data_IF_073181710585
#
_entry.id   IF_073181710585
#
_cell.length_a   1.000
_cell.length_b   1.000
_cell.length_c   1.000
_cell.angle_alpha   90.00
_cell.angle_beta   90.00
_cell.angle_gamma   90.00
#
_symmetry.space_group_name_H-M   'P 1'
#
loop_
_entity.id
_entity.type
_entity.pdbx_description
1 polymer ?
#
# COMPACT_ATOMS: atom_id res chain seq x y z
N UNK A 1 -23.16 1.33 16.91
CA UNK A 1 -22.29 1.23 16.19
C UNK A 1 -21.88 1.60 14.54
N UNK A 2 -21.04 2.30 14.28
CA UNK A 2 -20.24 2.44 13.14
C UNK A 2 -19.88 1.58 12.29
N UNK A 3 -20.36 1.22 11.44
CA UNK A 3 -19.52 0.75 10.05
C UNK A 3 -18.36 1.77 9.83
N UNK A 4 -17.03 1.08 9.62
CA UNK A 4 -15.85 1.79 9.35
C UNK A 4 -15.37 1.72 7.63
N UNK A 5 -16.71 1.16 6.94
CA UNK A 5 -16.79 1.57 5.10
C UNK A 5 -17.15 2.53 5.23
N UNK A 6 -17.61 3.58 6.17
CA UNK A 6 -18.46 4.83 5.02
C UNK A 6 -17.27 5.99 5.16
N UNK A 7 -16.49 6.19 5.48
CA UNK A 7 -15.03 7.14 5.25
C UNK A 7 -15.35 8.01 6.17
N UNK A 8 -16.20 7.84 7.35
CA UNK A 8 -16.35 9.26 8.13
C UNK A 8 -14.65 9.64 9.03
N UNK A 9 -14.07 8.18 8.93
CA UNK A 9 -12.68 8.56 9.93
C UNK A 9 -11.46 8.34 9.36
N UNK A 10 -11.72 8.46 7.96
CA UNK A 10 -10.73 8.90 7.23
C UNK A 10 -10.45 9.94 6.56
N UNK A 11 -9.08 10.69 6.84
CA UNK A 11 -8.76 11.94 6.20
C UNK A 11 -8.68 12.31 5.06
N UNK A 12 -9.49 12.74 3.94
CA UNK A 12 -9.87 13.09 2.86
C UNK A 12 -9.47 14.51 2.63
N UNK A 13 -8.32 15.09 1.98
CA UNK A 13 -7.70 16.56 1.77
C UNK A 13 -7.83 16.78 0.65
N UNK A 14 -8.65 17.86 0.04
CA UNK A 14 -8.10 18.09 -1.31
C UNK A 14 -6.78 19.36 -1.42
N UNK A 15 -5.98 19.52 -2.30
CA UNK A 15 -5.17 20.70 -2.20
C UNK A 15 -5.53 21.44 -3.82
N UNK A 16 -6.25 22.37 -3.11
CA UNK A 16 -6.47 22.53 -4.63
C UNK A 16 -7.88 22.23 -5.57
N UNK A 17 -7.50 22.23 -6.87
CA UNK A 17 -8.35 21.35 -6.97
C UNK A 17 -8.15 19.74 -7.26
N UNK A 18 -6.98 19.36 -6.64
CA UNK A 18 -6.33 18.09 -6.83
C UNK A 18 -6.93 17.29 -5.50
N UNK A 19 -7.70 16.41 -5.73
CA UNK A 19 -9.05 15.28 -4.14
C UNK A 19 -8.75 14.15 -5.10
N UNK A 20 -8.65 13.16 -3.78
CA UNK A 20 -8.60 11.77 -3.79
C UNK A 20 -10.11 11.49 -4.82
N UNK A 21 -9.81 10.16 -5.73
CA UNK A 21 -10.31 9.88 -6.43
C UNK A 21 -10.44 8.03 -5.81
N UNK A 22 -11.90 7.57 -4.88
CA UNK A 22 -11.54 6.45 -4.79
C UNK A 22 -12.65 5.68 -5.45
N UNK A 23 -12.13 4.61 -5.86
CA UNK A 23 -13.43 3.36 -6.29
C UNK A 23 -14.13 2.58 -5.63
N UNK A 24 -15.34 2.95 -5.76
CA UNK A 24 -16.43 2.54 -4.87
C UNK A 24 -16.27 1.03 -4.65
N UNK A 25 -15.24 0.00 -4.86
CA UNK A 25 -15.27 -1.05 -4.45
C UNK A 25 -13.84 -1.14 -3.54
N UNK A 26 -12.81 -0.25 -3.15
CA UNK A 26 -12.46 -0.02 -2.62
C UNK A 26 -12.14 0.01 -0.92
N UNK A 27 -11.30 -0.22 -0.06
CA UNK A 27 -11.62 -0.02 1.43
C UNK A 27 -10.18 0.95 1.40
N UNK A 28 -10.79 1.60 2.11
CA UNK A 28 -10.21 2.22 3.25
C UNK A 28 -10.43 2.91 4.67
N UNK A 29 -9.09 2.27 5.64
CA UNK A 29 -9.05 2.24 7.18
C UNK A 29 -9.43 3.30 7.95
N UNK A 30 -10.57 3.34 8.98
CA UNK A 30 -10.11 4.27 9.60
C UNK A 30 -8.91 5.24 10.17
N UNK A 31 -8.37 6.27 10.44
CA UNK A 31 -7.13 6.79 10.73
C UNK A 31 -6.44 7.13 9.13
N UNK A 32 -7.12 6.58 8.11
CA UNK A 32 -6.14 6.78 7.01
C UNK A 32 -6.25 7.99 6.38
N UNK A 33 -5.25 8.96 5.93
CA UNK A 33 -4.89 9.69 5.57
C UNK A 33 -4.39 9.55 4.02
N UNK A 34 -5.20 10.66 2.51
CA UNK A 34 -5.52 10.43 1.59
C UNK A 34 -5.53 12.11 1.10
N UNK A 35 -4.73 12.51 0.64
CA UNK A 35 -4.18 13.92 -0.14
C UNK A 35 -3.91 14.27 -1.31
N UNK A 36 -4.85 15.07 -1.75
CA UNK A 36 -4.39 15.37 -3.26
C UNK A 36 -5.10 14.35 -4.59
N UNK A 37 -4.26 14.30 -5.59
CA UNK A 37 -4.10 13.77 -6.58
C UNK A 37 -3.52 11.98 -5.98
N UNK A 38 -5.00 11.25 -5.03
CA UNK A 38 -4.81 10.12 -4.69
C UNK A 38 -5.73 9.16 -5.82
N UNK A 39 -5.22 8.68 -6.28
CA UNK A 39 -6.21 7.60 -7.28
C UNK A 39 -6.21 6.40 -7.06
N UNK A 40 -7.49 5.47 -6.61
CA UNK A 40 -7.56 4.58 -5.97
C UNK A 40 -8.53 3.14 -6.85
N UNK A 41 -7.64 2.33 -7.59
CA UNK A 41 -8.17 1.76 -8.53
C UNK A 41 -9.05 0.40 -8.16
N UNK A 42 -10.08 -0.42 -8.47
CA UNK A 42 -11.05 -1.01 -7.99
C UNK A 42 -10.99 -2.16 -6.75
N UNK A 43 -11.05 -2.52 -6.11
CA UNK A 43 -10.93 -3.55 -4.54
C UNK A 43 -9.53 -3.11 -4.37
N UNK A 44 -8.69 -2.02 -5.25
CA UNK A 44 -7.85 -1.75 -3.59
C UNK A 44 -8.03 -1.43 -2.32
N UNK A 45 -7.09 -1.70 -1.65
CA UNK A 45 -7.16 -1.20 0.02
C UNK A 45 -6.02 -0.65 0.20
N UNK A 46 -6.31 0.59 1.45
CA UNK A 46 -5.32 0.99 2.27
C UNK A 46 -6.09 0.91 3.64
N UNK A 47 -4.54 0.34 4.54
CA UNK A 47 -4.59 0.15 5.38
C UNK A 47 -4.52 1.18 7.04
N UNK A 48 -5.12 1.08 8.42
CA UNK A 48 -5.19 1.77 9.11
C UNK A 48 -3.43 2.52 9.35
N UNK A 49 -4.00 4.12 9.91
CA UNK A 49 -2.36 5.26 10.04
C UNK A 49 -1.54 4.82 8.77
N UNK A 50 -2.01 4.97 7.33
CA UNK A 50 -1.58 4.65 6.14
C UNK A 50 -1.38 6.42 5.47
N UNK A 51 -0.69 7.11 5.38
CA UNK A 51 -0.70 8.08 4.81
C UNK A 51 -0.15 8.32 3.18
N UNK A 52 -1.28 8.76 2.29
CA UNK A 52 -0.97 8.95 0.55
C UNK A 52 -0.77 10.32 0.16
N UNK A 53 0.39 11.06 0.06
CA UNK A 53 0.26 12.68 -0.02
C UNK A 53 0.66 12.98 -1.50
N UNK A 54 -0.46 13.29 -2.38
CA UNK A 54 0.02 13.32 -3.83
C UNK A 54 -0.27 15.26 -4.12
N UNK A 55 0.65 15.98 -3.69
CA UNK A 55 0.08 17.43 -3.74
C UNK A 55 0.86 17.91 -5.23
N UNK A 56 2.14 17.33 -4.94
CA UNK A 56 2.89 17.67 -6.88
C UNK A 56 2.81 16.81 -7.78
N UNK A 57 2.65 15.27 -7.38
CA UNK A 57 2.28 14.58 -8.92
C UNK A 57 1.51 13.49 -8.44
N UNK A 58 0.91 13.08 -9.09
CA UNK A 58 -0.56 11.85 -8.72
C UNK A 58 0.10 10.79 -7.96
N UNK A 59 -0.61 10.11 -7.31
CA UNK A 59 -0.29 8.55 -6.45
C UNK A 59 -1.16 7.67 -7.14
N UNK A 60 -0.92 6.75 -7.86
CA UNK A 60 -1.66 5.69 -8.60
C UNK A 60 -1.55 4.56 -7.88
N UNK A 61 -2.96 4.05 -7.59
CA UNK A 61 -2.68 2.43 -6.87
C UNK A 61 -3.55 1.59 -7.65
N UNK A 62 -3.25 0.64 -8.17
CA UNK A 62 -3.81 -0.63 -9.27
C UNK A 62 -4.66 -1.09 -8.78
N UNK A 63 -5.79 -2.18 -9.55
CA UNK A 63 -6.24 -2.68 -8.89
C UNK A 63 -6.12 -3.87 -8.09
N UNK A 64 -6.74 -4.15 -6.76
CA UNK A 64 -6.42 -5.54 -6.03
C UNK A 64 -4.53 -5.31 -5.40
N UNK A 65 -4.43 -3.80 -4.92
CA UNK A 65 -3.33 -3.70 -4.39
C UNK A 65 -3.57 -3.41 -2.74
N UNK A 66 -2.83 -3.59 -1.83
CA UNK A 66 -2.91 -3.46 -0.58
C UNK A 66 -2.33 -2.37 -0.11
N UNK A 67 -2.62 -1.63 0.34
CA UNK A 67 -1.22 -0.74 1.19
C UNK A 67 -1.48 -0.98 2.63
N UNK A 68 -0.68 -1.79 3.07
CA UNK A 68 -0.65 -2.04 4.81
C UNK A 68 -0.26 -1.16 5.99
N UNK A 69 -0.63 -1.42 6.88
CA UNK A 69 -0.68 -0.56 8.07
C UNK A 69 0.76 -0.03 8.11
N UNK A 70 0.28 2.07 8.64
CA UNK A 70 1.45 2.82 8.66
C UNK A 70 2.41 3.08 7.94
N UNK A 71 1.59 2.58 6.51
CA UNK A 71 3.04 2.94 5.14
C UNK A 71 3.23 4.62 4.58
N UNK A 72 3.93 4.81 3.82
CA UNK A 72 4.00 6.47 3.80
C UNK A 72 4.17 6.25 1.73
N UNK A 73 2.98 6.86 1.32
CA UNK A 73 3.61 7.22 -0.21
C UNK A 73 3.70 8.64 -0.18
N UNK A 74 4.79 8.81 -1.11
CA UNK A 74 4.94 11.20 -1.39
C UNK A 74 5.75 10.92 -2.27
N UNK A 75 5.15 11.82 -3.26
CA UNK A 75 5.38 11.93 -4.79
C UNK A 75 5.99 13.37 -5.12
N UNK A 76 7.47 13.45 -5.39
CA UNK A 76 8.00 14.93 -5.90
C UNK A 76 7.34 15.76 -7.30
N UNK A 77 7.45 16.55 -7.31
CA UNK A 77 7.28 17.63 -9.03
C UNK A 77 7.90 16.45 -10.04
N UNK A 78 6.81 16.29 -10.61
CA UNK A 78 7.31 15.02 -12.23
C UNK A 78 7.76 14.01 -11.82
N UNK A 79 7.26 13.56 -10.34
CA UNK A 79 8.05 11.89 -10.14
C UNK A 79 6.73 11.26 -9.47
N UNK A 80 5.88 11.14 -10.28
CA UNK A 80 4.67 10.35 -9.52
C UNK A 80 4.66 8.65 -9.19
N UNK A 81 4.14 8.13 -7.96
CA UNK A 81 3.81 7.03 -7.41
C UNK A 81 3.12 6.37 -8.67
N UNK A 82 3.22 5.31 -9.44
CA UNK A 82 2.85 4.30 -9.60
C UNK A 82 2.87 3.08 -9.05
N UNK A 83 1.85 2.45 -8.45
CA UNK A 83 1.59 0.65 -7.96
C UNK A 83 0.78 -0.18 -9.06
N UNK A 84 1.33 -0.93 -9.51
CA UNK A 84 0.42 -1.85 -10.14
C UNK A 84 -0.60 -2.48 -9.50
N UNK A 85 -0.97 -3.33 -10.23
CA UNK A 85 -2.66 -4.56 -9.96
C UNK A 85 -1.33 -5.51 -8.86
N UNK A 86 -2.71 -6.02 -8.09
CA UNK A 86 -2.23 -7.05 -7.22
C UNK A 86 -1.15 -6.92 -6.38
N UNK A 87 -0.33 -5.73 -6.41
CA UNK A 87 0.98 -5.33 -5.41
C UNK A 87 0.50 -5.41 -4.07
N UNK A 88 0.97 -6.00 -2.76
CA UNK A 88 1.27 -6.29 -1.57
C UNK A 88 2.12 -5.48 -0.98
N UNK A 89 1.99 -3.77 -0.42
CA UNK A 89 3.00 -2.87 -0.02
C UNK A 89 2.61 -3.14 1.49
N UNK A 90 3.96 -3.80 1.78
CA UNK A 90 3.80 -4.26 3.93
C UNK A 90 4.15 -3.03 4.56
N UNK A 91 3.37 -3.51 5.74
CA UNK A 91 3.58 -2.30 7.12
C UNK A 91 4.63 -1.62 6.99
N UNK A 92 4.53 -0.07 7.21
CA UNK A 92 5.50 0.99 7.36
C UNK A 92 6.98 0.71 6.16
N UNK A 93 5.97 0.36 4.53
CA UNK A 93 6.70 1.19 3.86
C UNK A 93 6.57 2.30 3.21
N UNK A 94 8.01 2.85 2.72
CA UNK A 94 8.28 4.21 2.18
C UNK A 94 8.25 3.89 0.75
N UNK A 95 7.39 4.22 0.32
CA UNK A 95 7.43 4.49 -1.32
C UNK A 95 7.20 6.23 -2.25
N UNK A 96 8.41 6.19 -2.85
CA UNK A 96 8.24 7.94 -2.71
C UNK A 96 8.71 8.14 -4.47
N UNK A 97 7.94 8.72 -5.25
CA UNK A 97 8.10 8.77 -6.56
C UNK A 97 8.75 7.36 -7.41
N UNK A 98 8.15 6.83 -7.29
CA UNK A 98 8.81 5.53 -7.95
C UNK A 98 7.50 4.52 -8.70
N UNK A 99 7.95 3.67 -9.60
CA UNK A 99 7.22 2.35 -9.94
C UNK A 99 7.06 1.47 -9.63
N UNK A 100 6.19 0.73 -9.37
CA UNK A 100 5.93 -0.81 -9.25
C UNK A 100 5.54 -1.67 -9.89
N UNK A 101 5.76 -2.59 -10.64
CA UNK A 101 5.01 -3.36 -11.41
C UNK A 101 3.73 -4.35 -11.08
N UNK A 102 3.32 -5.17 -11.45
CA UNK A 102 2.01 -5.97 -11.08
C UNK A 102 2.70 -7.04 -10.32
N UNK A 103 1.83 -7.71 -9.47
CA UNK A 103 1.92 -8.67 -8.69
C UNK A 103 3.63 -8.56 -7.86
N UNK A 104 4.05 -7.25 -7.04
CA UNK A 104 4.54 -7.39 -6.77
C UNK A 104 4.41 -7.62 -5.35
N UNK A 105 5.57 -8.12 -4.67
CA UNK A 105 5.41 -7.48 -2.51
C UNK A 105 6.70 -6.96 -2.48
N UNK A 106 6.07 -5.76 -1.83
CA UNK A 106 6.94 -4.72 -1.16
C UNK A 106 7.21 -5.00 0.48
N UNK A 107 8.01 -5.38 0.78
CA UNK A 107 8.14 -5.96 2.33
C UNK A 107 8.28 -4.97 3.48
N UNK A 108 7.70 -5.43 4.52
CA UNK A 108 7.55 -4.26 5.51
C UNK A 108 8.82 -3.79 6.03
N UNK A 109 8.39 -2.34 6.52
CA UNK A 109 9.54 -1.45 6.61
C UNK A 109 10.51 -1.11 5.17
N UNK A 110 10.61 -1.84 3.78
CA UNK A 110 11.50 -1.51 2.90
C UNK A 110 11.12 0.32 2.62
N UNK A 111 11.73 0.80 2.17
CA UNK A 111 12.18 1.98 1.56
C UNK A 111 12.58 2.15 -0.32
N UNK A 112 11.67 2.48 -1.22
CA UNK A 112 11.72 2.76 -2.47
C UNK A 112 11.93 4.23 -2.68
N UNK A 113 13.08 4.53 -3.30
CA UNK A 113 13.20 5.92 -3.44
C UNK A 113 12.99 6.50 -5.22
N UNK A 114 13.25 8.06 -5.46
CA UNK A 114 12.88 8.16 -6.16
C UNK A 114 13.12 7.46 -7.40
N UNK A 115 12.64 7.78 -8.59
CA UNK A 115 12.84 6.89 -9.74
C UNK A 115 13.09 5.56 -9.86
N UNK A 116 13.12 4.71 -9.15
CA UNK A 116 13.27 3.41 -9.12
C UNK A 116 12.01 2.69 -9.99
N UNK A 117 12.30 1.27 -10.50
CA UNK A 117 11.92 0.34 -11.09
C UNK A 117 11.32 -0.60 -10.50
N UNK A 118 10.47 -1.22 -10.24
CA UNK A 118 10.16 -2.30 -9.43
C UNK A 118 9.79 -3.11 -10.85
N UNK A 119 9.95 -4.28 -11.32
CA UNK A 119 9.50 -5.14 -12.49
C UNK A 119 8.71 -6.07 -11.96
N UNK A 120 7.29 -6.59 -12.53
CA UNK A 120 6.70 -7.33 -12.22
C UNK A 120 6.78 -8.61 -11.69
N UNK A 121 6.45 -9.02 -10.66
CA UNK A 121 6.38 -10.72 -9.93
C UNK A 121 7.60 -10.38 -9.01
N UNK A 122 7.65 -9.35 -8.83
CA UNK A 122 9.38 -9.09 -7.88
C UNK A 122 9.07 -8.94 -6.48
N UNK A 123 9.84 -9.51 -5.36
CA UNK A 123 9.66 -9.81 -3.53
C UNK A 123 11.38 -8.81 -4.04
N UNK A 124 10.47 -7.11 -3.07
CA UNK A 124 11.52 -6.67 -1.67
C UNK A 124 11.56 -7.10 -0.83
N UNK A 125 12.63 -7.15 -0.31
CA UNK A 125 12.69 -8.00 0.89
C UNK A 125 12.09 -7.07 2.46
N UNK A 126 11.94 -7.27 3.22
CA UNK A 126 11.64 -6.44 4.22
C UNK A 126 12.85 -5.66 4.76
N UNK A 127 12.70 -4.45 5.12
CA UNK A 127 13.44 -3.60 5.22
C UNK A 127 14.69 -3.28 4.27
N UNK A 128 14.28 -3.34 3.03
CA UNK A 128 15.60 -3.18 1.56
C UNK A 128 15.24 -1.47 1.88
N UNK A 129 16.81 -1.15 1.35
CA UNK A 129 16.19 0.18 0.57
C UNK A 129 16.84 0.72 -0.55
N UNK A 130 16.16 0.52 -1.54
CA UNK A 130 15.76 0.84 -3.02
C UNK A 130 15.95 1.76 -3.52
N UNK A 131 17.23 2.40 -3.99
CA UNK A 131 18.32 3.59 -4.58
C UNK A 131 16.96 4.34 -5.15
N UNK A 132 17.56 5.71 -5.44
CA UNK A 132 17.21 6.46 -6.67
C UNK A 132 17.59 5.69 -7.92
N UNK A 133 16.77 6.04 -9.11
CA UNK A 133 16.52 4.89 -10.30
C UNK A 133 16.90 3.81 -10.56
N UNK A 134 17.10 3.11 -8.97
CA UNK A 134 17.58 1.78 -9.84
C UNK A 134 16.27 0.89 -10.73
N UNK A 135 16.70 0.14 -11.42
CA UNK A 135 16.37 -0.39 -12.50
C UNK A 135 15.56 -2.12 -11.74
N UNK A 136 14.91 -2.62 -11.55
CA UNK A 136 15.10 -3.39 -10.78
C UNK A 136 14.02 -4.70 -12.18
N UNK A 137 14.98 -5.74 -12.74
CA UNK A 137 13.91 -6.59 -13.24
C UNK A 137 12.71 -7.47 -12.91
N UNK A 138 11.82 -7.74 -13.84
CA UNK A 138 10.53 -8.46 -13.03
C UNK A 138 11.47 -9.79 -12.65
N UNK A 139 10.23 -10.43 -12.10
CA UNK A 139 10.65 -11.76 -11.12
C UNK A 139 11.88 -12.03 -10.14
N UNK A 140 12.41 -11.03 -9.77
CA UNK A 140 13.33 -10.66 -8.72
C UNK A 140 13.33 -10.99 -7.67
N UNK A 141 14.29 -11.55 -7.01
CA UNK A 141 14.37 -10.95 -5.33
C UNK A 141 15.76 -9.91 -4.94
N UNK A 142 14.64 -8.68 -4.38
CA UNK A 142 15.59 -7.34 -3.95
C UNK A 142 15.71 -7.63 -2.36
N UNK A 143 17.26 -7.62 -1.91
CA UNK A 143 17.56 -7.33 -0.50
C UNK A 143 18.32 -6.49 -0.10
N UNK A 144 18.56 -5.81 1.19
CA UNK A 144 19.48 -5.29 1.81
C UNK A 144 19.51 -3.44 1.54
N UNK A 145 20.57 -3.08 2.34
CA UNK A 145 20.37 -1.92 2.82
C UNK A 145 21.98 -1.35 2.26
N UNK A 146 22.35 -1.01 0.95
CA UNK A 146 21.47 -0.47 -0.33
C UNK A 146 20.93 -1.86 -0.64
N UNK A 147 20.04 -1.92 -1.28
CA UNK A 147 19.23 -2.90 -1.91
C UNK A 147 20.48 -3.82 -3.31
N UNK A 148 20.13 -4.67 -3.27
CA UNK A 148 21.11 -5.47 -5.07
C UNK A 148 19.67 -6.69 -5.15
N UNK A 149 19.61 -6.76 -6.50
CA UNK A 149 18.89 -8.03 -7.46
C UNK A 149 19.96 -9.63 -6.62
N UNK A 150 19.26 -10.11 -5.71
CA UNK A 150 20.24 -11.43 -5.38
C UNK A 150 20.05 -12.49 -5.83
N UNK A 151 18.66 -12.93 -6.45
CA UNK A 151 18.34 -14.06 -7.65
C UNK A 151 17.16 -13.41 -8.20
N UNK A 152 17.05 -14.86 -9.01
CA UNK A 152 15.58 -14.70 -9.69
C UNK A 152 14.59 -15.51 -8.90
N UNK A 153 13.33 -15.19 -8.68
CA UNK A 153 12.42 -15.92 -7.85
C UNK A 153 12.12 -17.02 -9.02
N UNK A 154 11.81 -17.96 -7.56
CA UNK A 154 11.16 -19.45 -8.58
C UNK A 154 9.36 -18.96 -8.55
N UNK A 155 9.06 -20.46 -9.05
CA UNK A 155 7.69 -20.34 -9.57
C UNK A 155 6.99 -20.09 -7.63
N UNK A 156 7.04 -21.00 -7.08
CA UNK A 156 6.75 -21.17 -5.74
C UNK A 156 6.53 -19.47 -5.06
N UNK A 157 7.81 -18.77 -5.10
CA UNK A 157 7.94 -17.76 -4.39
C UNK A 157 7.23 -16.41 -5.02
N UNK A 158 6.57 -16.50 -6.28
CA UNK A 158 5.59 -15.60 -7.90
C UNK A 158 4.37 -16.48 -6.72
N UNK A 159 4.08 -17.53 -6.96
CA UNK A 159 2.58 -17.52 -6.08
C UNK A 159 2.35 -17.22 -4.80
N UNK A 160 3.50 -17.70 -3.82
CA UNK A 160 3.06 -16.92 -2.63
C UNK A 160 3.16 -15.34 -2.53
N UNK A 161 3.56 -14.41 -3.46
CA UNK A 161 2.94 -12.86 -3.53
C UNK A 161 1.60 -12.98 -4.18
N UNK A 162 1.50 -13.74 -5.00
CA UNK A 162 0.00 -13.59 -5.64
C UNK A 162 -1.33 -14.08 -4.42
N UNK A 163 -0.96 -15.30 -3.83
CA UNK A 163 -1.62 -15.39 -2.54
C UNK A 163 -1.71 -14.75 -1.20
N UNK A 164 -0.10 -14.18 -1.40
CA UNK A 164 -0.35 -12.83 -0.14
C UNK A 164 -1.33 -12.03 -0.66
N UNK A 165 -1.42 -11.16 -1.94
CA UNK A 165 -2.09 -10.35 -2.70
C UNK A 165 -3.71 -10.74 -2.17
N UNK A 166 -4.41 -11.53 -3.16
CA UNK A 166 -5.55 -12.58 -2.62
C UNK A 166 -5.91 -12.24 -1.10
N UNK A 167 -5.19 -13.05 -0.29
CA UNK A 167 -5.46 -13.20 1.46
C UNK A 167 -5.86 -11.59 1.92
N UNK A 168 -5.05 -10.19 1.38
CA UNK A 168 -5.51 -9.32 1.49
C UNK A 168 -6.83 -8.72 1.07
N UNK A 169 -7.35 -8.87 -0.01
CA UNK A 169 -8.12 -8.47 -0.47
C UNK A 169 -9.63 -9.16 0.18
N UNK A 170 -9.24 -10.26 0.22
CA UNK A 170 -10.16 -10.95 1.14
C UNK A 170 -10.72 -10.51 2.98
N UNK A 171 -8.99 -10.45 3.62
CA UNK A 171 -9.34 -9.34 4.55
C UNK A 171 -9.34 -8.25 4.54
N UNK A 172 -9.65 -7.45 3.48
CA UNK A 172 -10.25 -5.83 3.44
C UNK A 172 -11.47 -5.84 3.04
N UNK A 173 -12.11 -6.79 2.27
CA UNK A 173 -13.58 -7.37 2.16
C UNK A 173 -14.55 -7.64 3.81
N UNK A 174 -13.65 -8.45 4.70
CA UNK A 174 -13.80 -8.86 5.78
C UNK A 174 -13.96 -7.84 6.52
N UNK A 175 -12.92 -6.56 6.48
CA UNK A 175 -13.09 -4.87 7.51
C UNK A 175 -13.91 -4.66 7.21
N UNK A 176 -13.85 -4.16 5.44
CA UNK A 176 -15.11 -3.68 5.15
C UNK A 176 -16.55 -3.84 5.41
N UNK A 177 -17.08 -5.27 5.66
CA UNK A 177 -18.54 -5.85 6.11
C UNK A 177 -18.50 -5.88 7.29
N UNK A 178 -17.48 -6.28 8.25
CA UNK A 178 -17.64 -6.39 9.42
C UNK A 178 -17.05 -5.69 10.47
N UNK A 179 -16.51 -4.76 10.18
CA UNK A 179 -15.69 -3.98 10.97
C UNK A 179 -16.41 -2.94 11.48
N UNK A 180 -16.27 -2.40 13.11
CA UNK A 180 -17.13 -1.58 13.54
C UNK A 180 -16.02 -0.49 14.29
N UNK A 181 -15.82 0.66 14.84
CA UNK A 181 -15.62 1.44 16.05
C UNK A 181 -16.51 0.93 17.20
N UNK A 182 -15.97 0.65 18.51
CA UNK A 182 -16.56 0.27 19.30
C UNK A 182 -15.87 1.37 20.43
N UNK A 183 -16.95 1.83 21.56
CA UNK A 183 -16.26 2.31 22.65
C UNK A 183 -15.22 1.26 23.18
N UNK A 184 -14.96 2.87 24.56
CA UNK A 184 -14.57 2.06 25.79
C UNK A 184 -15.27 0.84 26.38
N UNK A 185 -16.49 1.23 27.08
CA UNK A 185 -17.11 0.45 27.94
C UNK A 185 -17.80 -0.81 27.17
N UNK A 186 -17.86 -1.13 25.55
CA UNK A 186 -17.77 -2.37 24.99
C UNK A 186 -16.72 -3.11 25.20
N UNK A 187 -15.43 -2.67 25.85
CA UNK A 187 -14.00 -3.83 25.80
C UNK A 187 -13.07 -3.39 27.19
N UNK A 188 -13.73 -2.54 27.82
CA UNK A 188 -13.29 -2.88 29.30
C UNK A 188 -14.04 -4.42 29.50
N UNK A 189 -12.93 -4.98 30.35
CA UNK A 189 -13.60 -6.76 30.91
C UNK A 189 -13.32 -6.25 32.79
N UNK A 190 -13.96 -6.45 33.71
CA UNK A 190 -13.36 -6.38 34.79
C UNK A 190 -12.05 -7.49 35.72
N UNK A 191 -11.47 -8.49 34.76
CA UNK A 191 -10.62 -9.41 34.73
C UNK A 191 -10.24 -9.64 33.68
N UNK A 192 -8.60 -9.52 33.06
CA UNK A 192 -7.95 -10.45 32.65
C UNK A 192 -7.04 -11.20 33.42
N UNK A 193 -7.89 -12.48 33.87
CA UNK A 193 -7.09 -13.25 34.73
C UNK A 193 -6.15 -13.95 34.31
#
# INVERSE_FOLDING_TARGET
MENISDLRDVRIIAIGDLKPQIHPTSFVAPGATLIGDVRLGPGSSVFYGTVLRAESSPITIGQGTNVQDNSVMHSDPGRPVTVGARVSVGHRALVHGCTVGDDCLIGMGATLLNECVIGSDTLVAAGALVLEGMEVPSGSLVAGMPAKVRRELTAENIEHIRTNAASYSELSAAHRQQGRIVGPADVLTEAIG
#
